data_IF_531271586027
#
_entry.id   IF_531271586027
#
_cell.length_a   1.000
_cell.length_b   1.000
_cell.length_c   1.000
_cell.angle_alpha   90.00
_cell.angle_beta   90.00
_cell.angle_gamma   90.00
#
_symmetry.space_group_name_H-M   'P 1'
#
loop_
_entity.id
_entity.type
_entity.pdbx_description
1 polymer ?
#
# COMPACT_ATOMS: atom_id res chain seq x y z
N UNK A 1 -5.91 -14.37 0.37
CA UNK A 1 -7.52 -15.05 -0.33
C UNK A 1 -8.77 -14.37 0.44
N UNK A 2 -9.32 -14.24 -0.26
CA UNK A 2 -11.14 -13.56 0.43
C UNK A 2 -11.77 -14.20 1.38
N UNK A 3 -11.66 -14.17 2.55
CA UNK A 3 -12.60 -14.80 3.56
C UNK A 3 -13.96 -14.70 3.32
N UNK A 4 -14.90 -15.91 3.76
CA UNK A 4 -15.95 -15.51 3.52
C UNK A 4 -16.96 -14.51 4.07
N UNK A 5 -16.40 -14.03 4.69
CA UNK A 5 -16.94 -12.17 4.83
C UNK A 5 -16.37 -11.07 3.62
N UNK A 6 -15.64 -11.38 2.78
CA UNK A 6 -15.25 -10.71 1.63
C UNK A 6 -14.21 -9.56 1.95
N UNK A 7 -13.59 -9.23 3.45
CA UNK A 7 -13.28 -8.43 3.97
C UNK A 7 -11.35 -8.69 3.74
N UNK A 8 -11.10 -8.05 2.99
CA UNK A 8 -9.21 -7.86 3.08
C UNK A 8 -8.15 -7.84 4.39
N UNK A 9 -8.70 -7.22 5.27
CA UNK A 9 -8.03 -7.12 6.31
C UNK A 9 -7.30 -8.04 6.69
N UNK A 10 -7.79 -9.35 6.82
CA UNK A 10 -7.14 -10.69 6.85
C UNK A 10 -6.00 -11.12 6.70
N UNK A 11 -5.90 -10.87 5.10
CA UNK A 11 -5.17 -11.22 4.33
C UNK A 11 -3.65 -9.90 5.14
N UNK A 12 -4.35 -8.99 4.84
CA UNK A 12 -3.48 -7.61 5.25
C UNK A 12 -2.15 -8.08 6.61
N UNK A 13 -2.93 -8.74 7.43
CA UNK A 13 -2.62 -9.03 8.84
C UNK A 13 -1.52 -9.64 8.82
N UNK A 14 -2.27 -11.09 7.49
CA UNK A 14 -1.00 -12.58 7.36
C UNK A 14 0.08 -11.55 6.83
N UNK A 15 -0.26 -10.55 6.10
CA UNK A 15 0.91 -10.18 5.14
C UNK A 15 1.85 -9.58 6.27
N UNK A 16 1.33 -8.76 6.97
CA UNK A 16 2.46 -7.90 8.12
C UNK A 16 2.82 -9.38 8.90
N UNK A 17 2.07 -10.10 9.27
CA UNK A 17 2.93 -11.27 10.10
C UNK A 17 4.02 -12.10 9.26
N UNK A 18 3.80 -12.39 8.21
CA UNK A 18 4.85 -12.78 7.21
C UNK A 18 6.53 -12.34 6.96
N UNK A 19 5.95 -10.42 6.63
CA UNK A 19 7.39 -9.44 6.56
C UNK A 19 7.59 -9.58 8.54
N UNK A 20 6.61 -9.27 9.23
CA UNK A 20 7.79 -10.10 10.36
C UNK A 20 8.32 -10.71 10.77
N UNK A 21 7.92 -12.37 10.53
CA UNK A 21 8.94 -13.35 10.74
C UNK A 21 9.89 -13.08 9.25
N UNK A 22 9.73 -12.75 8.54
CA UNK A 22 10.73 -12.87 7.51
C UNK A 22 12.21 -11.59 7.60
N UNK A 23 11.65 -10.19 8.12
CA UNK A 23 12.40 -9.31 8.87
C UNK A 23 12.78 -9.83 10.71
N UNK A 24 12.50 -11.03 10.88
CA UNK A 24 12.84 -11.68 12.17
C UNK A 24 13.91 -12.52 12.23
N UNK A 25 13.72 -13.41 10.89
CA UNK A 25 15.03 -14.46 10.67
C UNK A 25 16.24 -13.33 9.89
N UNK A 26 16.44 -12.24 9.52
CA UNK A 26 17.20 -11.29 8.99
C UNK A 26 17.52 -10.45 10.15
N UNK A 27 16.80 -10.44 11.42
CA UNK A 27 17.47 -9.72 12.50
C UNK A 27 18.91 -9.21 12.80
N UNK A 28 19.80 -10.27 12.80
CA UNK A 28 21.49 -9.92 13.20
C UNK A 28 21.59 -8.93 11.90
N UNK A 29 21.41 -9.36 10.37
CA UNK A 29 22.16 -8.45 9.85
C UNK A 29 20.88 -7.10 10.09
N UNK A 30 19.65 -6.63 9.92
CA UNK A 30 19.36 -5.22 10.55
C UNK A 30 19.78 -4.69 11.91
N UNK A 31 20.11 -5.39 12.70
CA UNK A 31 20.58 -5.11 13.82
C UNK A 31 22.71 -5.15 13.92
N UNK A 32 23.13 -5.10 12.90
CA UNK A 32 24.65 -5.04 13.14
C UNK A 32 25.40 -3.71 13.04
N UNK A 33 26.02 -3.44 13.72
CA UNK A 33 26.32 -1.63 13.48
C UNK A 33 27.48 -1.54 12.57
N UNK A 34 28.18 -2.47 12.15
CA UNK A 34 29.45 -2.16 11.00
C UNK A 34 28.50 -2.03 9.78
N UNK A 35 27.07 -2.01 9.52
CA UNK A 35 26.63 -2.06 7.90
C UNK A 35 25.56 -0.62 8.17
N UNK A 36 25.97 -0.37 7.01
CA UNK A 36 25.31 1.00 6.39
C UNK A 36 23.69 1.28 6.77
N UNK A 37 23.22 2.31 7.19
CA UNK A 37 21.98 2.47 7.11
C UNK A 37 21.19 2.50 6.11
N UNK A 38 21.69 3.07 5.22
CA UNK A 38 21.28 2.84 3.75
C UNK A 38 21.09 1.55 3.00
N UNK A 39 22.30 0.87 3.39
CA UNK A 39 22.17 -0.50 2.93
C UNK A 39 21.42 -1.30 3.54
N UNK A 40 21.04 -1.09 5.36
CA UNK A 40 19.57 -1.82 5.39
C UNK A 40 18.68 -1.09 4.99
N UNK A 41 17.90 -0.34 4.42
CA UNK A 41 17.30 0.28 4.20
C UNK A 41 16.58 -0.38 2.73
N UNK A 42 17.72 -0.41 1.71
CA UNK A 42 17.93 -1.21 0.78
C UNK A 42 17.24 -2.55 0.43
N UNK A 43 17.92 -3.05 1.50
CA UNK A 43 17.55 -4.33 1.78
C UNK A 43 16.19 -4.84 2.49
N UNK A 44 15.74 -4.01 3.40
CA UNK A 44 14.01 -4.04 4.04
C UNK A 44 13.29 -4.08 2.74
N UNK A 45 13.50 -2.72 1.77
CA UNK A 45 13.03 -2.95 0.41
C UNK A 45 12.69 -3.74 -0.50
N UNK A 46 14.24 -4.39 -0.65
CA UNK A 46 13.49 -5.55 -1.45
C UNK A 46 13.48 -6.84 -0.77
N UNK A 47 13.25 -6.98 0.30
CA UNK A 47 12.89 -8.20 0.89
C UNK A 47 11.56 -8.21 1.62
N UNK A 48 11.74 -7.03 2.73
CA UNK A 48 10.59 -7.07 3.36
C UNK A 48 9.32 -6.48 2.93
N UNK A 49 9.70 -5.60 2.28
CA UNK A 49 8.58 -4.58 1.80
C UNK A 49 7.61 -5.29 0.26
N UNK A 50 8.62 -6.05 -0.22
CA UNK A 50 8.31 -7.14 -0.82
C UNK A 50 7.35 -8.20 -0.63
N UNK A 51 7.22 -8.74 0.27
CA UNK A 51 6.87 -9.79 1.06
C UNK A 51 5.40 -9.09 1.42
N UNK A 52 5.30 -8.13 2.51
CA UNK A 52 4.10 -7.29 2.48
C UNK A 52 3.36 -6.56 1.35
N UNK A 53 3.85 -5.30 0.25
CA UNK A 53 2.74 -5.29 -1.13
C UNK A 53 2.55 -6.42 -1.59
N UNK A 54 2.78 -7.58 -1.98
CA UNK A 54 2.05 -8.36 -2.76
C UNK A 54 0.82 -8.22 -2.78
N UNK A 55 0.43 -8.07 -3.95
CA UNK A 55 -1.29 -8.10 -4.27
C UNK A 55 -2.02 -6.87 -3.61
N UNK A 56 -0.82 -5.70 -3.69
CA UNK A 56 -1.37 -4.14 -2.61
C UNK A 56 -2.51 -4.21 -3.58
N UNK A 57 -2.36 -4.22 -5.01
CA UNK A 57 -2.77 -3.20 -6.67
C UNK A 57 -4.68 -3.87 -6.25
N UNK A 58 -5.01 -4.95 -5.65
CA UNK A 58 -5.89 -5.70 -5.13
C UNK A 58 -7.48 -5.41 -3.86
N UNK A 59 -6.30 -4.56 -2.97
CA UNK A 59 -6.51 -4.24 -1.60
C UNK A 59 -7.52 -3.40 -1.39
N UNK A 60 -8.40 -3.45 -0.84
CA UNK A 60 -9.45 -2.05 -0.31
C UNK A 60 -8.60 -1.84 0.94
N UNK A 61 -8.64 -0.36 1.05
CA UNK A 61 -7.87 -0.25 2.43
C UNK A 61 -9.12 0.77 3.32
N UNK A 62 -9.13 0.24 4.18
CA UNK A 62 -9.53 1.16 5.16
C UNK A 62 -8.63 1.91 6.01
N UNK A 63 -9.01 3.32 6.89
CA UNK A 63 -8.41 3.93 7.49
C UNK A 63 -7.62 3.00 8.14
N UNK A 64 -8.30 1.80 9.02
CA UNK A 64 -7.49 1.14 9.89
C UNK A 64 -6.44 0.21 9.64
N UNK A 65 -6.97 -0.17 8.84
CA UNK A 65 -5.45 -1.04 7.57
C UNK A 65 -4.64 0.15 7.18
N UNK A 66 -4.52 1.21 6.64
CA UNK A 66 -3.69 2.18 6.52
C UNK A 66 -3.07 2.47 7.09
N UNK A 67 -3.66 2.47 8.90
CA UNK A 67 -2.87 2.91 9.93
C UNK A 67 -1.85 1.70 10.66
N UNK A 68 -2.53 0.38 9.81
CA UNK A 68 -1.64 -0.58 10.34
C UNK A 68 -0.15 -1.05 9.34
N UNK A 69 -0.35 -0.73 8.03
CA UNK A 69 0.70 -0.55 7.39
C UNK A 69 1.91 0.82 7.48
N UNK A 70 1.32 1.74 8.14
CA UNK A 70 2.42 2.46 8.72
C UNK A 70 3.04 1.99 9.79
N UNK A 71 2.00 1.92 10.78
CA UNK A 71 2.64 1.16 11.76
C UNK A 71 3.78 0.17 11.70
N UNK A 72 3.50 -1.25 10.75
CA UNK A 72 4.56 -1.45 10.58
C UNK A 72 5.73 -0.94 10.19
N UNK A 73 5.41 -0.18 8.79
CA UNK A 73 6.74 0.53 8.92
C UNK A 73 7.49 0.94 9.80
N UNK A 74 7.25 1.98 10.71
CA UNK A 74 7.44 2.47 11.87
C UNK A 74 8.17 1.38 12.97
N UNK A 75 7.67 0.53 12.76
CA UNK A 75 8.64 -0.82 13.68
C UNK A 75 9.22 -0.72 12.75
N UNK A 76 9.82 -1.15 11.62
CA UNK A 76 11.05 -1.74 10.85
C UNK A 76 11.82 -0.89 11.14
N UNK A 77 11.47 0.49 10.86
CA UNK A 77 12.52 1.66 10.53
C UNK A 77 12.95 1.76 12.69
N UNK A 78 12.06 1.31 13.27
CA UNK A 78 12.58 1.55 14.78
C UNK A 78 13.79 0.44 15.23
N UNK A 79 12.74 -0.93 14.35
CA UNK A 79 14.48 -1.96 14.81
C UNK A 79 15.69 -1.96 14.08
N UNK A 80 15.53 -0.70 13.06
CA UNK A 80 17.23 -0.80 12.39
C UNK A 80 17.82 0.19 13.34
N UNK A 81 17.58 0.99 13.54
CA UNK A 81 17.66 2.20 14.68
C UNK A 81 18.02 1.49 16.30
N UNK A 82 17.48 0.29 16.43
CA UNK A 82 17.72 -0.52 17.31
C UNK A 82 16.89 0.69 18.87
N UNK A 83 15.88 1.72 18.60
CA UNK A 83 15.33 2.35 19.89
C UNK A 83 13.99 1.20 20.23
N UNK A 84 14.77 1.12 21.31
CA UNK A 84 13.47 0.75 22.81
C UNK A 84 11.85 1.44 22.50
N UNK A 85 10.98 0.76 22.71
CA UNK A 85 10.05 1.16 23.78
C UNK A 85 10.42 2.60 24.51
N UNK A 86 11.10 2.15 25.49
CA UNK A 86 11.40 3.05 26.54
C UNK A 86 12.42 4.37 26.53
N UNK A 87 12.59 4.38 25.07
CA UNK A 87 12.90 5.50 24.62
C UNK A 87 11.97 6.89 23.88
N UNK A 88 10.71 6.23 24.41
CA UNK A 88 10.08 7.44 23.82
C UNK A 88 9.93 8.55 22.55
N UNK A 89 11.16 7.46 21.50
CA UNK A 89 11.06 8.68 20.36
C UNK A 89 10.04 8.86 19.98
N UNK A 90 9.48 9.85 19.68
CA UNK A 90 8.45 10.45 18.64
C UNK A 90 8.84 9.79 17.40
N UNK A 91 7.72 9.39 16.25
CA UNK A 91 7.67 8.85 15.12
C UNK A 91 8.50 9.51 13.99
N UNK A 92 7.84 11.21 14.29
CA UNK A 92 8.87 12.35 13.29
C UNK A 92 10.54 12.37 13.45
N UNK A 93 11.28 12.08 14.81
CA UNK A 93 12.27 12.20 15.34
C UNK A 93 13.07 10.56 14.70
N UNK A 94 12.11 9.65 14.95
CA UNK A 94 12.65 8.34 14.13
C UNK A 94 12.80 8.52 12.65
N UNK A 95 12.02 9.10 11.69
CA UNK A 95 12.09 9.30 10.27
C UNK A 95 13.10 10.44 10.05
N UNK A 96 13.51 11.18 10.73
CA UNK A 96 14.78 12.72 10.67
C UNK A 96 15.92 12.02 10.98
N UNK A 97 16.04 10.49 11.89
CA UNK A 97 17.44 10.37 11.92
C UNK A 97 18.04 9.01 11.15
N UNK A 98 16.81 8.82 10.30
CA UNK A 98 16.93 8.18 8.99
C UNK A 98 16.92 8.82 7.49
N UNK A 99 17.05 10.20 7.50
CA UNK A 99 16.61 11.36 6.15
C UNK A 99 15.46 10.82 5.62
N UNK A 100 14.69 10.18 6.01
CA UNK A 100 13.33 9.83 5.49
C UNK A 100 11.65 9.95 5.61
N UNK A 101 11.44 9.99 4.68
CA UNK A 101 9.95 10.07 4.87
C UNK A 101 9.10 8.32 4.70
N UNK A 102 7.96 8.79 4.78
CA UNK A 102 7.01 7.26 4.87
C UNK A 102 6.77 6.86 3.38
N UNK A 103 7.33 5.62 2.89
CA UNK A 103 7.12 4.78 1.69
C UNK A 103 5.74 4.24 1.21
N UNK A 104 5.87 3.66 2.63
CA UNK A 104 4.71 2.02 2.24
C UNK A 104 3.60 2.47 1.61
N UNK A 105 3.25 3.63 2.39
CA UNK A 105 1.53 4.40 1.72
C UNK A 105 1.70 5.18 0.30
N UNK A 106 2.64 5.26 -0.10
CA UNK A 106 2.67 6.23 -1.59
C UNK A 106 3.38 4.82 -2.53
N UNK A 107 4.00 3.76 -2.09
CA UNK A 107 4.32 2.54 -3.04
C UNK A 107 2.65 1.91 -3.40
N UNK A 108 1.60 2.21 -2.26
CA UNK A 108 0.55 1.42 -2.19
C UNK A 108 -0.13 2.13 -3.16
N UNK A 109 -0.40 3.75 -3.20
CA UNK A 109 -1.37 4.60 -3.93
C UNK A 109 -0.81 4.68 -5.49
N UNK A 110 0.50 4.51 -5.56
CA UNK A 110 1.31 4.37 -6.91
C UNK A 110 0.83 2.89 -7.87
N UNK A 111 0.93 1.99 -7.47
CA UNK A 111 0.78 0.71 -7.57
C UNK A 111 -0.46 0.25 -8.35
N UNK A 112 -1.78 1.03 -7.27
CA UNK A 112 -2.99 0.92 -7.38
C UNK A 112 -3.74 1.60 -8.75
N UNK A 113 -2.56 2.56 -8.62
CA UNK A 113 -2.59 3.73 -9.83
C UNK A 113 -2.77 3.22 -10.91
N UNK A 114 -1.17 2.72 -11.11
CA UNK A 114 -1.00 2.01 -12.52
C UNK A 114 -1.55 0.97 -12.97
N UNK A 115 -1.82 0.16 -11.92
CA UNK A 115 -2.99 -1.25 -12.10
C UNK A 115 -4.47 -0.81 -12.62
N UNK A 116 -5.13 0.71 -11.94
CA UNK A 116 -5.72 1.09 -12.68
C UNK A 116 -5.84 1.28 -14.57
N UNK A 117 -5.13 2.04 -14.37
CA UNK A 117 -4.30 1.93 -15.46
C UNK A 117 -4.33 1.08 -16.61
N UNK A 118 -3.44 0.50 -16.10
CA UNK A 118 -3.64 -1.21 -16.85
C UNK A 118 -4.52 -2.01 -17.36
N UNK A 119 -5.85 -1.82 -16.13
CA UNK A 119 -7.28 -2.49 -16.71
C UNK A 119 -7.91 -1.80 -17.71
N UNK A 120 -7.65 -0.11 -17.79
CA UNK A 120 -8.64 0.61 -18.78
C UNK A 120 -8.21 0.58 -19.85
N UNK A 121 -6.79 0.24 -20.25
CA UNK A 121 -5.65 0.79 -20.96
C UNK A 121 -5.58 -0.84 -22.18
N UNK A 122 -6.15 -1.95 -21.63
CA UNK A 122 -6.30 -3.11 -22.09
C UNK A 122 -7.55 -3.57 -22.16
N UNK A 123 -7.96 -3.75 -23.83
CA UNK A 123 -8.72 -3.83 -24.20
C UNK A 123 -9.57 -5.50 -23.65
N UNK A 124 -8.78 -6.84 -24.11
CA UNK A 124 -9.23 -7.85 -24.27
C UNK A 124 -9.11 -8.61 -22.82
N UNK A 125 -7.84 -8.27 -22.13
CA UNK A 125 -7.49 -9.10 -21.02
C UNK A 125 -8.12 -8.85 -19.79
N UNK A 126 -8.82 -7.41 -19.47
CA UNK A 126 -9.33 -7.13 -18.19
C UNK A 126 -10.53 -6.66 -18.30
N UNK A 127 -11.64 -6.79 -19.84
CA UNK A 127 -13.10 -7.29 -19.46
C UNK A 127 -13.84 -6.97 -18.66
N UNK A 128 -13.92 -7.78 -18.11
CA UNK A 128 -14.58 -8.15 -16.89
C UNK A 128 -14.54 -7.27 -15.78
N UNK A 129 -13.34 -7.19 -14.98
CA UNK A 129 -12.57 -6.29 -14.19
C UNK A 129 -13.12 -4.56 -14.68
N UNK A 130 -12.98 -4.57 -15.71
CA UNK A 130 -13.42 -2.95 -16.51
C UNK A 130 -15.25 -2.86 -16.25
N UNK A 131 -15.99 -4.11 -16.49
CA UNK A 131 -17.52 -3.58 -16.58
C UNK A 131 -17.38 -3.64 -14.94
N UNK A 132 -16.63 -4.47 -14.06
CA UNK A 132 -16.89 -4.28 -12.38
C UNK A 132 -16.77 -3.05 -12.37
N UNK A 133 -15.56 -2.40 -12.59
CA UNK A 133 -15.29 -1.08 -11.98
C UNK A 133 -16.08 -0.01 -12.99
N UNK A 134 -16.19 -0.23 -13.97
CA UNK A 134 -17.65 1.05 -14.78
C UNK A 134 -19.02 0.74 -14.23
N UNK A 135 -19.33 -0.30 -13.11
CA UNK A 135 -20.44 -0.58 -13.00
C UNK A 135 -21.48 -1.10 -13.41
N UNK A 136 -20.95 -2.05 -14.83
CA UNK A 136 -22.02 -2.57 -15.71
C UNK A 136 -22.09 -4.30 -15.22
N UNK A 137 -22.66 -4.13 -13.88
CA UNK A 137 -23.25 -5.31 -13.28
C UNK A 137 -24.96 -4.90 -13.18
N UNK A 138 -25.34 -6.43 -12.89
CA UNK A 138 -26.53 -5.92 -12.59
C UNK A 138 -27.37 -6.16 -11.52
N UNK A 139 -28.34 -5.99 -11.35
CA UNK A 139 -29.05 -5.69 -9.84
C UNK A 139 -28.97 -3.93 -9.33
N UNK A 140 -29.21 -4.27 -8.28
CA UNK A 140 -29.30 -2.90 -7.88
C UNK A 140 -28.68 -3.31 -5.91
N UNK A 141 -27.80 -1.94 -5.80
CA UNK A 141 -27.38 -1.84 -4.86
C UNK A 141 -27.96 -1.81 -3.78
N UNK A 142 -27.98 -2.59 -2.47
CA UNK A 142 -28.77 -2.47 -0.87
C UNK A 142 -28.80 -1.36 -0.32
N UNK A 143 -29.84 -1.01 0.37
CA UNK A 143 -29.95 0.68 1.14
C UNK A 143 -28.80 -0.17 2.45
N UNK A 144 -28.32 1.44 3.05
CA UNK A 144 -27.72 2.12 3.66
C UNK A 144 -26.30 1.75 3.43
N UNK A 145 -25.17 2.21 4.55
CA UNK A 145 -23.94 2.82 4.53
C UNK A 145 -22.99 1.32 3.46
N UNK A 146 -22.31 1.82 2.66
CA UNK A 146 -21.38 1.83 1.96
C UNK A 146 -20.68 1.27 2.30
N UNK A 147 -19.84 -0.34 2.04
CA UNK A 147 -18.74 -0.71 2.56
C UNK A 147 -17.17 0.47 1.20
N UNK A 148 -15.96 0.75 2.01
CA UNK A 148 -15.19 1.08 1.49
C UNK A 148 -15.19 0.33 0.60
N UNK A 149 -15.19 0.82 -0.97
CA UNK A 149 -14.83 0.36 -2.54
C UNK A 149 -13.24 0.36 -2.70
N UNK A 150 -12.72 -0.06 -3.48
CA UNK A 150 -11.60 -0.11 -4.45
C UNK A 150 -11.27 1.34 -5.05
N UNK A 151 -12.27 1.50 -5.55
CA UNK A 151 -12.27 2.95 -6.69
C UNK A 151 -12.31 4.06 -5.02
N UNK A 152 -13.11 4.01 -4.66
CA UNK A 152 -13.54 4.51 -3.45
C UNK A 152 -11.92 5.17 -2.69
N UNK A 153 -10.86 4.62 -2.56
CA UNK A 153 -9.52 4.95 -2.01
C UNK A 153 -8.98 5.83 -3.29
N UNK A 154 -8.72 5.61 -4.07
CA UNK A 154 -8.04 6.34 -5.47
C UNK A 154 -8.81 7.67 -5.76
N UNK A 155 -10.22 7.74 -5.77
CA UNK A 155 -10.85 9.10 -5.69
C UNK A 155 -10.72 9.75 -4.35
N UNK A 156 -10.41 9.29 -3.29
CA UNK A 156 -10.38 10.11 -1.74
C UNK A 156 -8.62 10.17 -1.85
N UNK A 157 -7.67 9.54 -2.65
CA UNK A 157 -6.56 10.03 -2.53
C UNK A 157 -5.76 10.67 -3.52
N UNK A 158 -6.22 11.18 -4.21
CA UNK A 158 -6.24 11.60 -5.94
C UNK A 158 -7.06 13.08 -5.91
N UNK A 159 -8.02 13.17 -4.82
CA UNK A 159 -8.92 14.21 -4.87
C UNK A 159 -9.98 14.44 -6.33
N UNK A 160 -10.33 13.37 -6.75
CA UNK A 160 -10.96 13.36 -8.07
C UNK A 160 -12.26 12.53 -8.15
N UNK A 161 -13.18 12.27 -9.27
CA UNK A 161 -14.20 12.20 -9.40
C UNK A 161 -13.78 10.17 -10.13
N UNK A 162 -14.85 9.12 -10.07
CA UNK A 162 -14.58 7.76 -10.60
C UNK A 162 -14.57 8.47 -12.16
N UNK A 163 -15.40 9.36 -12.87
CA UNK A 163 -14.87 9.35 -14.40
C UNK A 163 -13.87 10.05 -14.87
N UNK A 164 -13.41 11.11 -13.66
CA UNK A 164 -11.60 11.83 -14.22
C UNK A 164 -11.13 10.85 -13.86
N UNK A 165 -11.23 9.57 -12.91
CA UNK A 165 -10.03 8.82 -12.77
C UNK A 165 -9.62 8.17 -14.69
N UNK A 166 -10.91 7.61 -14.50
CA UNK A 166 -11.02 6.92 -15.73
C UNK A 166 -10.67 7.63 -16.92
N UNK A 167 -10.61 8.61 -17.01
CA UNK A 167 -10.52 9.45 -18.39
C UNK A 167 -8.78 9.90 -17.87
N UNK A 168 -8.17 10.04 -17.02
CA UNK A 168 -6.65 10.05 -16.76
C UNK A 168 -6.20 8.74 -17.08
N UNK A 169 -6.64 7.36 -16.77
CA UNK A 169 -6.12 6.12 -16.67
C UNK A 169 -6.18 5.67 -18.26
N UNK A 170 -6.71 6.58 -19.46
CA UNK A 170 -6.67 6.08 -20.64
C UNK A 170 -5.33 6.65 -21.14
N UNK A 171 -4.38 7.18 -20.08
CA UNK A 171 -3.24 8.27 -21.11
C UNK A 171 -2.19 8.11 -19.78
N UNK A 172 -1.49 7.28 -20.54
CA UNK A 172 -0.29 6.81 -19.25
C UNK A 172 0.99 7.66 -18.95
N UNK A 173 0.73 8.67 -19.30
CA UNK A 173 1.41 10.35 -18.74
C UNK A 173 0.65 10.76 -18.25
N UNK A 174 -0.65 10.87 -18.16
CA UNK A 174 -1.46 11.76 -16.94
C UNK A 174 -0.94 10.35 -15.87
N UNK A 175 -1.26 9.30 -15.80
CA UNK A 175 -1.17 8.39 -14.79
C UNK A 175 0.63 8.82 -13.79
N UNK A 176 1.50 8.60 -14.69
CA UNK A 176 2.97 8.59 -14.36
C UNK A 176 2.58 10.50 -13.62
N UNK A 177 2.02 11.48 -14.23
CA UNK A 177 2.24 12.81 -13.46
C UNK A 177 0.96 12.58 -12.06
N UNK A 178 0.25 12.37 -11.81
CA UNK A 178 -0.40 11.57 -10.76
C UNK A 178 0.36 10.70 -10.03
N UNK A 179 1.32 10.08 -10.13
CA UNK A 179 2.27 9.63 -9.22
C UNK A 179 2.99 9.92 -8.55
N UNK A 180 3.64 10.95 -9.82
CA UNK A 180 4.88 11.93 -9.28
C UNK A 180 4.76 12.87 -8.37
N UNK A 181 2.85 13.21 -8.27
CA UNK A 181 2.63 14.21 -7.48
C UNK A 181 2.25 13.53 -5.71
N UNK A 182 1.89 12.40 -5.76
CA UNK A 182 1.68 11.82 -4.58
C UNK A 182 3.01 12.04 -3.49
N UNK A 183 2.44 12.98 -2.89
CA UNK A 183 3.48 13.22 -1.14
C UNK A 183 2.75 12.58 -0.09
#
# INVERSE_FOLDING_TARGET
>A
MLNEQWDQSQEIKIRIVKARAAFNQMSKLFKTHNLNIDFKIRLLRCYIFSILLYGVESWTLTKATAKRLEAFEMWTYRRILKISWMDKVSNVRVLQKLDKEKEIMLTVKSRKLEYLGHIIRNETKYELLKSILQGKVFGKRGVGRRRISWLKNLRTWFDTTTTGLFKAATNKIIIARMIANIR
#
